data_IF_246710064715
#
_entry.id   IF_246710064715
#
_cell.length_a   1.000
_cell.length_b   1.000
_cell.length_c   1.000
_cell.angle_alpha   90.00
_cell.angle_beta   90.00
_cell.angle_gamma   90.00
#
_symmetry.space_group_name_H-M   'P 1'
#
loop_
_entity.id
_entity.type
_entity.pdbx_description
1 polymer ?
#
# COMPACT_ATOMS: atom_id res chain seq x y z
N UNK A 1 11.18 0.52 25.11
CA UNK A 1 10.13 -0.67 23.90
C UNK A 1 10.11 0.28 23.21
N UNK A 2 10.74 0.08 21.72
CA UNK A 2 10.73 0.77 20.42
C UNK A 2 9.18 0.24 20.43
N UNK A 3 8.31 1.11 20.02
CA UNK A 3 6.77 1.32 19.74
C UNK A 3 7.40 0.47 18.05
N UNK A 4 7.12 -0.59 17.53
CA UNK A 4 7.14 -1.10 16.39
C UNK A 4 6.29 0.04 15.40
N UNK A 5 6.99 0.60 14.40
CA UNK A 5 5.50 1.00 13.67
C UNK A 5 4.51 -0.13 12.59
N UNK A 6 3.34 0.24 13.31
CA UNK A 6 2.33 -0.74 12.81
C UNK A 6 2.07 -0.22 11.27
N UNK A 7 2.22 1.16 10.66
CA UNK A 7 2.25 1.13 9.06
C UNK A 7 1.02 2.23 9.87
N UNK A 8 1.29 3.77 9.65
CA UNK A 8 -0.20 4.31 10.04
C UNK A 8 -0.87 5.00 9.18
N UNK A 9 -1.76 3.89 8.28
CA UNK A 9 -2.79 4.44 7.39
C UNK A 9 -3.55 5.58 7.73
N UNK A 10 -3.72 5.73 8.91
CA UNK A 10 -4.39 6.74 10.03
C UNK A 10 -4.16 8.52 9.53
N UNK A 11 -2.81 8.21 9.27
CA UNK A 11 -1.97 9.92 8.61
C UNK A 11 -2.39 10.26 7.03
N UNK A 12 -2.69 9.05 6.52
CA UNK A 12 -2.87 9.56 5.06
C UNK A 12 -4.07 9.79 4.89
N UNK A 13 -4.35 11.18 4.15
CA UNK A 13 -5.53 11.41 3.29
C UNK A 13 -6.39 10.81 2.77
N UNK A 14 -7.64 10.57 3.12
CA UNK A 14 -8.51 9.64 2.45
C UNK A 14 -8.19 9.93 0.55
N UNK A 15 -8.16 11.09 0.15
CA UNK A 15 -8.14 11.02 -1.58
C UNK A 15 -6.78 10.44 -1.79
N UNK A 16 -5.84 10.60 -1.02
CA UNK A 16 -4.70 9.80 -1.36
C UNK A 16 -4.70 8.51 -1.12
N UNK A 17 -5.23 8.38 -0.56
CA UNK A 17 -5.57 6.53 -0.20
C UNK A 17 -6.10 5.91 -1.63
N UNK A 18 -7.49 6.26 -1.95
CA UNK A 18 -8.04 5.93 -3.20
C UNK A 18 -6.80 6.45 -4.69
N UNK A 19 -6.01 7.36 -4.36
CA UNK A 19 -5.48 7.35 -5.96
C UNK A 19 -4.44 6.22 -4.97
N UNK A 20 -3.86 5.57 -4.15
CA UNK A 20 -2.81 4.67 -3.74
C UNK A 20 -3.56 3.51 -4.69
N UNK A 21 -4.97 3.05 -3.88
CA UNK A 21 -5.84 1.71 -4.50
C UNK A 21 -5.62 2.09 -6.11
N UNK A 22 -6.49 3.23 -6.80
CA UNK A 22 -6.75 2.95 -8.15
C UNK A 22 -5.43 3.08 -8.94
N UNK A 23 -4.26 3.41 -8.61
CA UNK A 23 -2.72 3.09 -8.82
C UNK A 23 -2.47 1.75 -9.05
N UNK A 24 -2.87 1.43 -7.74
CA UNK A 24 -2.30 -0.64 -8.05
C UNK A 24 -3.58 -1.06 -8.62
N UNK A 25 -4.84 -0.90 -8.50
CA UNK A 25 -5.34 -1.23 -9.82
C UNK A 25 -5.02 -1.40 -11.23
N UNK A 26 -4.43 0.05 -11.88
CA UNK A 26 -4.05 0.48 -12.95
C UNK A 26 -2.39 -0.24 -13.58
N UNK A 27 -1.73 -0.63 -12.17
CA UNK A 27 -0.51 -1.66 -12.51
C UNK A 27 -1.17 -2.88 -12.57
N UNK A 28 -1.57 -3.12 -12.13
CA UNK A 28 -2.37 -4.50 -11.71
C UNK A 28 -2.95 -5.10 -13.55
N UNK A 29 -3.54 -4.44 -13.83
CA UNK A 29 -4.47 -4.10 -15.41
C UNK A 29 -3.02 -4.07 -16.25
N UNK A 30 -1.95 -3.41 -16.26
CA UNK A 30 -1.05 -3.30 -17.33
C UNK A 30 0.18 -4.67 -17.10
N UNK A 31 0.17 -5.15 -16.07
CA UNK A 31 1.20 -6.01 -15.35
C UNK A 31 0.54 -7.49 -15.73
N UNK A 32 -0.71 -7.95 -15.74
CA UNK A 32 -1.65 -8.78 -15.34
C UNK A 32 -2.57 -8.81 -16.57
N UNK A 33 -2.77 -10.09 -17.29
CA UNK A 33 -3.70 -10.28 -17.92
C UNK A 33 -4.56 -9.81 -18.00
N UNK A 34 -5.73 -9.20 -18.33
CA UNK A 34 -7.28 -9.20 -18.29
C UNK A 34 -8.20 -10.15 -18.05
N UNK A 35 -7.24 -11.57 -18.46
CA UNK A 35 -7.94 -12.55 -18.23
C UNK A 35 -7.50 -13.49 -16.97
N UNK A 36 -6.64 -12.87 -16.31
CA UNK A 36 -6.20 -13.65 -15.58
C UNK A 36 -7.24 -13.13 -13.84
N UNK A 37 -7.65 -14.40 -13.02
CA UNK A 37 -8.80 -14.35 -12.08
C UNK A 37 -7.97 -13.64 -10.96
N UNK A 38 -6.55 -14.29 -10.68
CA UNK A 38 -6.11 -13.84 -9.93
C UNK A 38 -5.91 -11.68 -9.93
N UNK A 39 -5.81 -11.10 -10.68
CA UNK A 39 -5.92 -9.36 -10.71
C UNK A 39 -7.07 -9.14 -10.43
N UNK A 40 -7.66 -9.31 -9.09
CA UNK A 40 -8.72 -8.88 -8.59
C UNK A 40 -8.24 -8.25 -7.02
N UNK A 41 -9.16 -7.45 -6.46
CA UNK A 41 -8.72 -6.45 -5.00
C UNK A 41 -8.52 -7.45 -3.57
N UNK A 42 -8.68 -9.15 -4.06
CA UNK A 42 -8.24 -9.67 -3.13
C UNK A 42 -6.49 -9.95 -2.70
N UNK A 43 -6.33 -9.88 -4.10
CA UNK A 43 -4.51 -10.49 -4.71
C UNK A 43 -3.71 -9.57 -4.68
N UNK A 44 -4.30 -7.57 -4.69
CA UNK A 44 -3.44 -6.50 -5.29
C UNK A 44 -3.12 -6.39 -3.66
N UNK A 45 -2.32 -6.20 -3.51
CA UNK A 45 -1.64 -5.88 -1.76
C UNK A 45 -0.65 -4.35 -1.90
N UNK A 46 -0.99 -3.61 -1.07
CA UNK A 46 -0.32 -2.26 -0.80
C UNK A 46 0.12 -2.61 0.50
N UNK A 47 1.54 -2.06 0.91
CA UNK A 47 1.99 -1.76 1.91
C UNK A 47 2.73 -0.37 2.14
N UNK A 48 2.89 0.25 3.15
CA UNK A 48 3.30 1.52 3.27
C UNK A 48 4.10 1.74 4.13
N UNK A 49 4.83 2.27 3.73
CA UNK A 49 6.87 2.35 4.36
C UNK A 49 7.42 3.59 3.96
N UNK A 50 8.16 4.15 4.84
CA UNK A 50 9.46 5.27 5.02
C UNK A 50 10.45 4.92 3.89
N UNK A 51 10.23 6.24 3.07
CA UNK A 51 11.85 6.06 2.81
C UNK A 51 12.56 6.82 3.03
N UNK A 52 13.85 6.87 3.04
CA UNK A 52 14.79 8.16 4.14
C UNK A 52 15.16 9.27 3.24
N UNK A 53 14.07 9.73 2.45
CA UNK A 53 14.34 11.74 2.08
C UNK A 53 12.80 12.34 2.25
N UNK A 54 12.46 11.79 3.36
CA UNK A 54 11.06 12.52 4.22
C UNK A 54 9.76 12.74 3.55
N UNK A 55 9.92 12.27 2.07
CA UNK A 55 8.60 12.43 1.11
C UNK A 55 7.61 11.20 1.29
N UNK A 56 6.51 11.58 2.30
CA UNK A 56 5.29 10.57 2.54
C UNK A 56 4.32 10.78 1.19
N UNK A 57 3.65 10.52 1.35
CA UNK A 57 3.46 8.60 1.57
C UNK A 57 3.92 7.97 0.81
N UNK A 58 4.64 7.19 1.02
CA UNK A 58 5.44 5.69 -0.25
C UNK A 58 4.66 4.55 0.39
N UNK A 59 4.33 3.95 -1.06
CA UNK A 59 4.11 3.02 -0.71
C UNK A 59 4.33 1.47 -2.02
N UNK A 60 4.36 0.80 -1.16
CA UNK A 60 4.78 -1.09 -2.09
C UNK A 60 3.34 -1.68 -3.18
N UNK A 61 3.27 -1.73 -4.05
CA UNK A 61 2.27 -2.75 -4.36
C UNK A 61 2.69 -4.05 -4.99
N UNK A 62 2.57 -4.91 -4.40
CA UNK A 62 2.78 -6.70 -4.37
C UNK A 62 1.36 -6.85 -5.42
N UNK A 63 1.72 -7.45 -6.53
CA UNK A 63 1.06 -7.97 -7.47
C UNK A 63 0.67 -9.46 -7.03
N UNK A 64 -0.39 -9.77 -8.18
CA UNK A 64 -0.28 -11.18 -7.45
C UNK A 64 0.31 -12.67 -7.95
N UNK A 65 1.31 -11.75 -8.50
CA UNK A 65 2.67 -12.80 -9.53
C UNK A 65 3.24 -12.84 -9.06
N UNK A 66 3.56 -11.94 -7.49
CA UNK A 66 4.54 -11.74 -6.57
C UNK A 66 5.23 -10.66 -6.87
N UNK A 67 5.39 -9.91 -8.03
CA UNK A 67 6.02 -8.74 -8.10
C UNK A 67 5.53 -7.56 -7.29
N UNK A 68 6.90 -6.79 -6.89
CA UNK A 68 6.36 -6.09 -5.63
C UNK A 68 7.23 -4.43 -6.66
N UNK A 69 6.38 -3.24 -6.75
CA UNK A 69 6.89 -2.08 -7.13
C UNK A 69 6.29 -1.22 -5.88
N UNK A 70 7.63 -0.46 -6.02
CA UNK A 70 7.45 0.69 -4.75
C UNK A 70 7.40 2.34 -5.69
N UNK A 71 6.29 2.54 -4.95
CA UNK A 71 5.41 3.90 -5.93
C UNK A 71 5.87 4.69 -4.72
N UNK A 72 6.41 5.92 -5.24
CA UNK A 72 6.90 7.61 -4.33
C UNK A 72 4.98 8.26 -5.09
N UNK A 73 4.98 8.68 -3.47
CA UNK A 73 2.91 9.14 -3.54
C UNK A 73 3.27 10.41 -4.55
N UNK A 74 3.20 11.44 -3.60
CA UNK A 74 2.80 12.90 -4.44
C UNK A 74 4.15 13.27 -5.52
N UNK A 75 4.90 12.70 -5.59
CA UNK A 75 5.58 12.95 -6.66
C UNK A 75 6.75 12.37 -7.87
N UNK A 76 5.98 11.51 -8.03
CA UNK A 76 5.90 10.32 -9.15
C UNK A 76 7.53 10.28 -9.31
N UNK A 77 8.13 10.44 -8.76
CA UNK A 77 9.54 9.59 -8.89
C UNK A 77 9.45 8.19 -8.72
N UNK A 78 10.25 7.14 -9.68
CA UNK A 78 10.53 6.17 -8.78
C UNK A 78 11.79 5.79 -8.07
N UNK A 79 11.06 5.22 -7.12
CA UNK A 79 12.14 4.29 -6.22
C UNK A 79 12.38 2.42 -6.74
N UNK A 80 13.55 2.32 -6.75
CA UNK A 80 13.36 0.52 -5.98
C UNK A 80 13.14 0.21 -4.56
N UNK A 81 12.65 -0.56 -4.22
CA UNK A 81 12.23 -1.52 -3.26
C UNK A 81 12.97 -1.48 -2.28
N UNK A 82 13.93 -1.04 -2.37
CA UNK A 82 15.44 -0.98 -1.46
C UNK A 82 15.71 -0.15 -0.94
N UNK A 83 14.63 0.73 -0.81
CA UNK A 83 15.09 2.18 -0.75
C UNK A 83 14.00 2.12 0.67
N UNK A 84 12.93 1.66 0.78
CA UNK A 84 12.35 1.26 1.79
C UNK A 84 12.78 0.49 3.13
N UNK A 85 12.97 1.42 4.52
CA UNK A 85 13.45 0.62 5.38
C UNK A 85 12.56 -0.57 5.64
N UNK A 86 12.85 -2.05 5.74
CA UNK A 86 12.24 -3.23 5.90
C UNK A 86 11.57 -2.93 7.57
N UNK A 87 12.34 -2.22 8.40
CA UNK A 87 11.79 -2.24 9.65
C UNK A 87 10.55 -1.02 9.76
N UNK A 88 10.67 -0.53 8.87
CA UNK A 88 9.61 0.89 8.74
C UNK A 88 8.90 0.50 7.09
N UNK A 89 8.36 -0.78 7.31
CA UNK A 89 7.28 -1.03 6.19
C UNK A 89 6.24 -1.56 7.15
N UNK A 90 4.80 -1.29 6.90
CA UNK A 90 3.60 -1.97 7.14
C UNK A 90 3.45 -3.62 6.51
N UNK A 91 2.74 -4.09 7.18
CA UNK A 91 2.14 -5.85 6.72
C UNK A 91 1.49 -4.86 5.19
N UNK A 92 1.29 -6.56 4.70
CA UNK A 92 0.35 -6.30 3.43
C UNK A 92 -0.83 -5.94 3.53
N UNK A 93 -1.30 -4.99 2.88
CA UNK A 93 -3.03 -4.97 3.00
C UNK A 93 -3.77 -5.11 1.24
N UNK A 94 -4.14 -6.35 0.63
CA UNK A 94 -5.74 -5.94 0.13
C UNK A 94 -5.97 -5.23 0.07
N UNK A 95 -6.42 -4.72 -1.60
CA UNK A 95 -7.29 -3.60 -1.37
C UNK A 95 -8.81 -3.28 -1.35
N UNK A 96 -9.61 -5.08 -0.74
CA UNK A 96 -10.36 -5.40 -0.80
C UNK A 96 -10.44 -5.28 1.05
N UNK A 97 -9.36 -5.44 2.19
CA UNK A 97 -9.19 -4.91 3.42
C UNK A 97 -9.42 -3.46 3.53
N UNK A 98 -8.65 -2.80 2.50
CA UNK A 98 -8.29 -1.13 2.71
C UNK A 98 -9.85 -0.76 2.17
N UNK A 99 -10.58 -1.16 1.31
CA UNK A 99 -11.48 -0.67 0.99
C UNK A 99 -13.04 -0.87 2.00
N UNK A 100 -13.04 -1.93 2.67
CA UNK A 100 -13.71 -2.38 4.32
C UNK A 100 -12.92 -1.69 5.41
N UNK A 101 -11.51 -0.93 5.22
CA UNK A 101 -11.40 -0.21 6.66
C UNK A 101 -12.11 0.66 6.62
N UNK A 102 -13.11 1.14 7.53
CA UNK A 102 -13.78 2.15 7.56
C UNK A 102 -12.96 3.20 8.52
N UNK A 103 -12.73 4.42 7.86
CA UNK A 103 -12.10 5.52 8.57
C UNK A 103 -13.12 6.71 9.17
N UNK A 104 -13.51 5.57 9.99
CA UNK A 104 -14.49 6.57 11.37
C UNK A 104 -13.60 7.05 12.36
N UNK A 105 -12.77 7.99 12.21
CA UNK A 105 -12.10 8.92 13.36
C UNK A 105 -10.59 8.17 13.45
N UNK A 106 -9.94 7.98 12.64
CA UNK A 106 -8.38 7.80 12.58
C UNK A 106 -8.15 6.79 13.50
N UNK A 107 -8.94 5.50 13.69
CA UNK A 107 -8.59 4.07 14.26
C UNK A 107 -8.86 2.97 13.09
N UNK A 108 -7.54 2.46 12.76
CA UNK A 108 -7.31 0.98 12.32
C UNK A 108 -8.63 0.23 13.40
N UNK A 109 -9.90 0.10 13.32
CA UNK A 109 -10.55 -0.99 14.16
C UNK A 109 -10.49 -2.22 13.13
N UNK A 110 -9.57 -3.31 13.77
CA UNK A 110 -9.70 -4.87 13.16
C UNK A 110 -8.32 -5.47 13.31
N UNK A 111 -8.13 -5.16 14.66
CA UNK A 111 -6.98 -5.99 15.26
C UNK A 111 -7.89 -6.30 16.94
N UNK A 112 -8.94 -6.90 16.77
CA UNK A 112 -9.72 -7.82 17.82
C UNK A 112 -9.95 -9.03 17.02
N UNK A 113 -8.81 -9.99 17.09
CA UNK A 113 -9.16 -11.02 17.06
C UNK A 113 -8.33 -12.03 18.19
#
# INVERSE_FOLDING_TARGET
MEKAWNGNFRDIPLDHFEKMKSKARALAGAKISPSDVKANDKNIFIRIGMSGNGVRPNYQVELPNGFVMAINGINHEKFGVEVFDKQWVSKAYSIEELNNMRMFGGVLETENA
#
